data_IF_054876492910
#
_entry.id   IF_054876492910
#
_cell.length_a   1.000
_cell.length_b   1.000
_cell.length_c   1.000
_cell.angle_alpha   90.00
_cell.angle_beta   90.00
_cell.angle_gamma   90.00
#
_symmetry.space_group_name_H-M   'P 1'
#
loop_
_entity.id
_entity.type
_entity.pdbx_description
1 polymer ?
#
# COMPACT_ATOMS: atom_id res chain seq x y z
N UNK A 1 34.93 -55.38 27.08
CA UNK A 1 35.05 -55.73 25.32
C UNK A 1 34.01 -54.64 25.00
N UNK A 2 35.11 -54.34 23.60
CA UNK A 2 35.62 -52.68 22.89
C UNK A 2 34.54 -52.76 21.51
N UNK A 3 33.47 -51.59 21.15
CA UNK A 3 33.69 -51.10 20.08
C UNK A 3 33.17 -49.58 20.35
N UNK A 4 34.44 -49.12 20.21
CA UNK A 4 34.26 -46.92 19.20
C UNK A 4 33.61 -47.27 17.74
N UNK A 5 32.53 -46.79 17.54
CA UNK A 5 32.08 -46.25 16.34
C UNK A 5 31.69 -45.11 16.24
N UNK A 6 32.72 -44.18 15.78
CA UNK A 6 32.71 -43.40 14.66
C UNK A 6 31.89 -42.34 14.08
N UNK A 7 32.27 -41.34 14.08
CA UNK A 7 31.32 -40.04 13.63
C UNK A 7 31.05 -39.93 12.64
N UNK A 8 30.15 -40.04 11.19
CA UNK A 8 30.40 -39.98 10.27
C UNK A 8 30.23 -38.34 9.63
N UNK A 9 31.40 -37.51 8.83
CA UNK A 9 31.12 -36.70 8.79
C UNK A 9 30.45 -36.32 7.26
N UNK A 10 30.20 -35.54 6.82
CA UNK A 10 28.86 -35.15 5.62
C UNK A 10 30.28 -34.89 4.60
N UNK A 11 29.89 -35.04 3.58
CA UNK A 11 30.92 -34.78 2.10
C UNK A 11 30.55 -33.35 1.89
N UNK A 12 32.13 -32.58 1.52
CA UNK A 12 32.46 -31.80 0.80
C UNK A 12 31.62 -31.58 0.09
N UNK A 13 31.07 -29.75 -0.16
CA UNK A 13 30.40 -29.08 -0.88
C UNK A 13 31.73 -28.62 -2.07
N UNK A 14 31.71 -29.19 -3.03
CA UNK A 14 33.13 -28.41 -4.24
C UNK A 14 31.71 -27.41 -4.71
N UNK A 15 32.38 -26.25 -4.75
CA UNK A 15 32.14 -25.27 -5.52
C UNK A 15 32.28 -25.18 -7.00
N UNK A 16 31.59 -24.84 -7.46
CA UNK A 16 31.50 -24.25 -9.11
C UNK A 16 32.04 -22.62 -9.37
N UNK A 17 33.29 -22.79 -9.79
CA UNK A 17 34.07 -21.53 -9.92
C UNK A 17 33.64 -21.12 -11.52
N UNK A 18 32.85 -19.99 -11.34
CA UNK A 18 33.07 -19.72 -12.73
C UNK A 18 31.49 -19.10 -13.38
N UNK A 19 30.99 -18.13 -12.74
CA UNK A 19 30.42 -16.46 -13.18
C UNK A 19 30.65 -14.87 -12.70
N UNK A 20 30.98 -14.55 -13.91
CA UNK A 20 31.47 -12.93 -13.83
C UNK A 20 30.01 -12.29 -12.94
N UNK A 21 30.56 -11.47 -12.59
CA UNK A 21 29.54 -10.12 -11.93
C UNK A 21 28.53 -9.66 -12.86
N UNK A 22 27.68 -10.25 -13.15
CA UNK A 22 26.34 -9.53 -13.65
C UNK A 22 25.94 -8.13 -13.24
N UNK A 23 26.72 -6.99 -13.58
CA UNK A 23 26.24 -5.41 -13.43
C UNK A 23 25.01 -5.80 -12.46
N UNK A 24 24.78 -5.35 -11.22
CA UNK A 24 24.19 -5.07 -10.76
C UNK A 24 23.41 -3.96 -11.23
N UNK A 25 21.95 -4.15 -12.29
CA UNK A 25 21.03 -3.37 -12.58
C UNK A 25 20.51 -3.28 -11.39
N UNK A 26 20.75 -1.83 -10.92
CA UNK A 26 19.51 -1.79 -9.18
C UNK A 26 17.85 -1.47 -9.79
N UNK A 27 17.06 -2.60 -8.96
CA UNK A 27 15.82 -2.32 -8.96
C UNK A 27 15.95 -0.88 -9.18
N UNK A 28 14.71 -0.63 -10.14
CA UNK A 28 14.47 0.88 -10.02
C UNK A 28 13.06 0.86 -9.43
N UNK A 29 12.89 -0.38 -8.74
CA UNK A 29 11.56 -0.13 -7.56
C UNK A 29 12.39 0.70 -6.16
N UNK A 30 13.18 0.51 -6.00
CA UNK A 30 13.48 0.45 -4.38
C UNK A 30 13.31 2.59 -3.99
N UNK A 31 13.61 3.08 -4.89
CA UNK A 31 13.19 4.51 -5.01
C UNK A 31 12.11 4.62 -4.75
N UNK A 32 11.02 4.38 -5.41
CA UNK A 32 9.39 4.41 -5.56
C UNK A 32 8.95 4.00 -4.56
N UNK A 33 8.87 3.01 -3.48
CA UNK A 33 8.62 2.45 -2.15
C UNK A 33 9.58 3.79 -1.09
N UNK A 34 10.38 4.22 -1.37
CA UNK A 34 10.62 5.34 -0.19
C UNK A 34 9.78 6.68 -0.14
N UNK A 35 9.57 7.04 -1.56
CA UNK A 35 8.82 8.65 -1.86
C UNK A 35 7.97 8.23 -1.01
N UNK A 36 7.06 6.87 -1.92
CA UNK A 36 5.60 6.12 -1.38
C UNK A 36 5.44 6.67 0.24
N UNK A 37 6.28 5.64 1.18
CA UNK A 37 6.02 5.56 2.52
C UNK A 37 6.69 7.22 3.41
N UNK A 38 7.45 8.04 2.54
CA UNK A 38 7.29 9.31 3.30
C UNK A 38 6.25 10.14 2.82
N UNK A 39 5.26 10.53 1.84
CA UNK A 39 4.00 11.02 1.68
C UNK A 39 2.98 10.41 2.88
N UNK A 40 3.29 9.18 2.67
CA UNK A 40 2.24 8.29 3.95
C UNK A 40 2.21 8.38 5.05
N UNK A 41 3.62 8.97 5.32
CA UNK A 41 4.29 9.34 7.22
C UNK A 41 3.51 10.50 7.15
N UNK A 42 3.93 11.66 6.20
CA UNK A 42 2.97 13.11 6.39
C UNK A 42 1.62 13.08 6.47
N UNK A 43 0.93 12.38 5.38
CA UNK A 43 -0.95 12.03 5.36
C UNK A 43 -0.88 11.58 7.56
N UNK A 44 -0.33 10.30 7.56
CA UNK A 44 -0.48 9.78 8.78
C UNK A 44 -0.33 11.04 10.40
N UNK A 45 0.84 11.62 10.16
CA UNK A 45 0.93 12.48 10.77
C UNK A 45 0.14 14.14 11.22
N UNK A 46 -0.15 14.34 10.14
CA UNK A 46 -0.93 15.52 9.72
C UNK A 46 -2.57 15.23 9.34
N UNK A 47 -3.39 14.76 10.25
CA UNK A 47 -4.34 14.22 9.17
C UNK A 47 -5.30 14.81 8.34
N UNK A 48 -5.66 16.31 9.16
CA UNK A 48 -5.90 17.51 7.98
C UNK A 48 -5.39 17.92 6.85
N UNK A 49 -4.35 17.56 6.79
CA UNK A 49 -3.54 17.84 5.17
C UNK A 49 -4.16 16.32 4.05
N UNK A 50 -4.67 17.04 2.87
CA UNK A 50 -5.17 16.42 2.01
C UNK A 50 -4.60 16.87 0.76
N UNK A 51 -3.61 18.27 0.36
CA UNK A 51 -3.05 17.98 -0.40
C UNK A 51 -0.91 18.32 -0.41
N UNK A 52 -0.17 17.70 -1.12
CA UNK A 52 1.37 18.42 -0.75
C UNK A 52 1.31 18.77 -2.21
N UNK A 53 1.86 20.08 -2.15
CA UNK A 53 2.36 20.82 -3.58
C UNK A 53 3.70 20.90 -3.91
N UNK A 54 4.21 20.36 -4.43
CA UNK A 54 5.91 20.47 -4.71
C UNK A 54 6.09 21.92 -5.98
N UNK A 55 6.67 22.50 -6.47
CA UNK A 55 7.28 23.58 -7.04
C UNK A 55 8.82 23.79 -7.42
N UNK A 56 8.56 23.49 -8.95
CA UNK A 56 10.05 23.14 -8.95
C UNK A 56 9.66 24.05 -10.86
N UNK A 57 11.55 24.53 -11.28
CA UNK A 57 11.44 25.30 -12.13
C UNK A 57 11.14 24.23 -13.62
N UNK A 58 10.25 24.99 -14.35
CA UNK A 58 9.61 23.83 -15.51
C UNK A 58 10.87 23.19 -16.58
N UNK A 59 12.21 24.15 -16.44
CA UNK A 59 13.34 23.42 -16.78
C UNK A 59 13.53 22.16 -16.49
N UNK A 60 13.75 21.88 -14.84
CA UNK A 60 13.87 20.67 -14.31
C UNK A 60 12.66 19.51 -14.50
N UNK A 61 13.17 18.54 -14.69
CA UNK A 61 12.51 17.16 -14.67
C UNK A 61 12.84 17.16 -13.20
N UNK A 62 10.98 16.15 -12.70
CA UNK A 62 11.16 15.29 -12.04
C UNK A 62 11.84 14.32 -11.96
N UNK A 63 13.10 13.30 -11.30
CA UNK A 63 13.03 12.16 -11.17
C UNK A 63 12.12 11.35 -11.36
N UNK A 64 11.98 9.68 -11.54
CA UNK A 64 11.27 8.59 -11.99
C UNK A 64 10.38 8.74 -11.21
N UNK A 65 11.01 8.91 -9.63
CA UNK A 65 10.46 8.25 -8.24
C UNK A 65 9.09 8.90 -8.01
N UNK A 66 9.51 10.90 -8.17
CA UNK A 66 8.50 11.89 -7.40
C UNK A 66 7.26 11.59 -8.50
N UNK A 67 7.30 11.56 -10.04
CA UNK A 67 6.56 11.48 -11.20
C UNK A 67 5.65 10.47 -10.75
N UNK A 68 5.81 9.09 -9.83
CA UNK A 68 4.69 8.25 -9.62
C UNK A 68 3.96 8.21 -8.05
N UNK A 69 4.63 9.47 -7.58
CA UNK A 69 3.41 10.30 -6.64
C UNK A 69 2.62 11.21 -6.76
N UNK A 70 3.61 12.32 -7.85
CA UNK A 70 2.84 13.70 -7.81
C UNK A 70 2.37 13.70 -9.58
N UNK A 71 1.31 14.30 -9.58
CA UNK A 71 0.90 15.13 -10.70
C UNK A 71 0.72 16.13 -11.12
N UNK A 72 1.40 16.63 -12.03
CA UNK A 72 1.42 17.32 -12.58
C UNK A 72 -0.19 18.17 -12.97
N UNK A 73 -0.17 19.43 -12.24
CA UNK A 73 -1.25 20.38 -12.33
C UNK A 73 -1.35 21.48 -13.29
N UNK A 74 0.03 22.27 -13.46
CA UNK A 74 0.05 22.88 -14.43
C UNK A 74 1.30 23.67 -14.45
N UNK A 75 1.50 25.19 -15.15
CA UNK A 75 2.90 26.15 -15.11
C UNK A 75 2.24 27.25 -14.38
N UNK A 76 2.96 27.69 -13.25
CA UNK A 76 2.79 29.28 -13.11
C UNK A 76 3.68 29.70 -13.77
N UNK A 77 3.63 30.87 -14.53
CA UNK A 77 4.33 32.11 -15.08
C UNK A 77 5.12 32.82 -13.71
N UNK A 78 6.22 33.09 -13.94
CA UNK A 78 6.81 34.06 -13.30
C UNK A 78 6.73 35.01 -13.56
N UNK A 79 6.09 36.51 -13.05
CA UNK A 79 5.95 37.95 -12.58
C UNK A 79 6.92 38.40 -12.42
N UNK A 80 8.16 37.41 -11.99
CA UNK A 80 9.46 38.69 -11.05
C UNK A 80 10.32 37.88 -12.07
N UNK A 81 10.98 36.48 -12.72
CA UNK A 81 11.73 36.30 -13.37
C UNK A 81 11.37 35.45 -14.41
N UNK A 82 12.36 35.18 -15.86
CA UNK A 82 11.85 35.02 -17.13
C UNK A 82 11.74 33.24 -16.91
N UNK A 83 11.37 32.68 -15.61
CA UNK A 83 11.55 31.43 -15.98
C UNK A 83 9.74 30.64 -15.63
N UNK A 84 9.47 29.42 -16.18
CA UNK A 84 8.51 29.49 -15.96
C UNK A 84 8.33 28.24 -14.71
N UNK A 85 7.56 28.31 -13.54
CA UNK A 85 7.44 26.87 -12.37
C UNK A 85 6.36 26.17 -12.68
N UNK A 86 6.78 24.59 -12.95
CA UNK A 86 5.79 23.73 -12.77
C UNK A 86 5.13 22.96 -11.20
N UNK A 87 3.99 23.16 -11.30
CA UNK A 87 3.18 22.81 -10.26
C UNK A 87 2.85 21.34 -10.02
N UNK A 88 2.93 20.51 -8.95
CA UNK A 88 3.12 19.07 -9.01
C UNK A 88 2.16 19.07 -7.73
N UNK A 89 1.03 18.08 -7.55
CA UNK A 89 0.07 17.47 -6.50
C UNK A 89 0.38 16.30 -6.30
N UNK A 90 0.22 16.01 -4.83
CA UNK A 90 0.13 14.77 -4.66
C UNK A 90 -0.97 14.74 -3.99
N UNK A 91 -1.93 13.74 -3.32
CA UNK A 91 -3.38 13.65 -3.44
C UNK A 91 -3.20 12.77 -2.05
N UNK A 92 -3.67 13.11 -0.84
CA UNK A 92 -4.00 12.18 0.37
C UNK A 92 -4.51 10.95 -0.17
N UNK A 93 -5.53 10.69 -0.99
CA UNK A 93 -6.72 9.38 -0.99
C UNK A 93 -5.83 8.47 -2.13
N UNK A 94 -5.07 9.07 -3.00
CA UNK A 94 -3.77 8.18 -3.63
C UNK A 94 -3.17 7.56 -2.53
N UNK A 95 -2.60 7.45 -1.64
CA UNK A 95 -1.17 7.26 -0.67
C UNK A 95 -2.01 6.89 0.77
N UNK A 96 -3.05 7.91 1.13
CA UNK A 96 -3.44 7.66 2.50
C UNK A 96 -5.09 7.88 2.88
N UNK A 97 -5.81 6.94 2.15
CA UNK A 97 -7.40 7.72 2.14
C UNK A 97 -7.84 7.38 3.26
N UNK A 98 -8.87 8.76 3.36
CA UNK A 98 -9.86 8.69 4.97
C UNK A 98 -10.84 7.48 5.08
N UNK A 99 -10.90 6.81 5.81
CA UNK A 99 -11.93 5.74 5.90
C UNK A 99 -13.02 6.55 6.75
N UNK A 100 -14.22 5.72 6.58
CA UNK A 100 -15.27 6.94 7.02
C UNK A 100 -15.33 5.84 8.08
N UNK A 101 -16.06 5.38 9.10
CA UNK A 101 -16.46 3.91 10.00
C UNK A 101 -18.18 4.52 10.23
N UNK A 102 -18.58 3.43 9.99
CA UNK A 102 -20.06 3.40 10.44
C UNK A 102 -21.22 2.21 10.40
N UNK A 103 -21.71 2.01 11.31
CA UNK A 103 -22.50 0.16 11.46
C UNK A 103 -22.94 0.20 10.24
N UNK A 104 -22.54 -1.44 10.27
CA UNK A 104 -22.80 -2.21 9.27
C UNK A 104 -24.28 -2.43 9.41
N UNK A 105 -24.32 -2.67 7.55
CA UNK A 105 -25.83 -2.97 7.25
C UNK A 105 -26.13 -3.90 6.64
N UNK A 106 -27.16 -4.61 6.48
CA UNK A 106 -27.27 -6.26 5.87
C UNK A 106 -26.98 -6.18 4.12
N UNK A 107 -27.01 -5.06 3.74
CA UNK A 107 -26.51 -4.70 2.61
C UNK A 107 -24.93 -4.60 2.54
N UNK A 108 -24.17 -4.66 3.15
CA UNK A 108 -22.39 -4.49 3.00
C UNK A 108 -21.97 -6.15 3.02
N UNK A 109 -22.92 -6.96 2.78
CA UNK A 109 -22.91 -8.40 2.85
C UNK A 109 -22.41 -8.57 1.53
N UNK A 110 -22.61 -8.28 0.75
CA UNK A 110 -22.16 -8.35 -0.90
C UNK A 110 -20.67 -7.86 -1.31
N UNK A 111 -20.76 -6.85 -0.57
CA UNK A 111 -19.13 -6.17 -0.78
C UNK A 111 -17.79 -6.52 0.65
N UNK A 112 -18.47 -7.43 1.62
CA UNK A 112 -17.70 -8.17 2.69
C UNK A 112 -17.28 -9.25 1.95
N UNK A 113 -18.66 -10.01 1.29
CA UNK A 113 -18.21 -11.27 1.17
C UNK A 113 -16.68 -12.01 0.32
N UNK A 114 -16.65 -11.20 -0.94
CA UNK A 114 -15.19 -11.64 -1.53
C UNK A 114 -14.20 -11.41 -0.49
N UNK A 115 -14.32 -10.59 0.43
CA UNK A 115 -13.05 -10.09 1.23
C UNK A 115 -13.02 -11.77 2.33
N UNK A 116 -13.80 -12.04 3.00
CA UNK A 116 -13.93 -12.99 3.94
C UNK A 116 -13.59 -14.23 3.19
N UNK A 117 -13.80 -14.29 2.01
CA UNK A 117 -13.50 -15.58 1.28
C UNK A 117 -11.90 -15.33 0.07
N UNK A 118 -11.57 -14.66 0.34
CA UNK A 118 -9.68 -14.50 0.38
C UNK A 118 -9.23 -15.33 1.61
N UNK A 119 -9.78 -15.18 2.80
CA UNK A 119 -8.84 -15.70 3.49
C UNK A 119 -9.50 -16.70 4.55
N UNK A 120 -10.32 -17.02 4.31
CA UNK A 120 -10.88 -18.24 5.04
C UNK A 120 -12.20 -19.00 4.12
N UNK A 121 -12.33 -20.10 3.21
CA UNK A 121 -13.13 -20.86 3.05
C UNK A 121 -14.24 -21.33 3.84
N UNK A 122 -13.47 -22.06 4.75
CA UNK A 122 -14.23 -22.80 6.23
C UNK A 122 -15.16 -21.91 6.55
N UNK A 123 -15.23 -20.94 6.87
CA UNK A 123 -16.39 -19.79 7.25
C UNK A 123 -17.36 -20.31 6.76
N UNK A 124 -17.59 -20.13 5.20
CA UNK A 124 -18.70 -20.38 4.37
C UNK A 124 -19.61 -21.94 4.25
N UNK A 125 -18.85 -22.37 4.28
CA UNK A 125 -18.50 -24.52 4.40
C UNK A 125 -19.44 -24.30 5.80
N UNK A 126 -19.12 -23.80 6.94
CA UNK A 126 -19.75 -24.36 8.45
C UNK A 126 -20.61 -23.28 8.74
N UNK A 127 -20.98 -22.15 8.37
CA UNK A 127 -22.01 -20.74 8.63
C UNK A 127 -22.73 -20.24 7.40
N UNK A 128 -22.85 -21.02 5.90
CA UNK A 128 -23.49 -20.66 5.06
C UNK A 128 -22.81 -20.09 4.00
N UNK A 129 -24.28 -19.16 3.24
CA UNK A 129 -23.63 -18.07 2.29
C UNK A 129 -24.21 -16.95 3.08
N UNK A 130 -24.84 -16.69 3.63
CA UNK A 130 -25.78 -15.82 3.93
C UNK A 130 -25.40 -16.01 5.70
N UNK A 131 -24.38 -16.05 6.32
CA UNK A 131 -24.08 -16.01 8.06
C UNK A 131 -23.21 -14.61 8.20
N UNK A 132 -22.85 -13.83 7.21
CA UNK A 132 -22.81 -12.32 7.48
C UNK A 132 -23.79 -11.65 7.28
N UNK A 133 -25.03 -11.82 6.61
CA UNK A 133 -26.24 -11.12 6.80
C UNK A 133 -26.74 -11.22 8.35
N UNK A 134 -26.79 -12.09 8.95
CA UNK A 134 -27.16 -12.75 9.99
C UNK A 134 -27.03 -12.51 10.95
N UNK A 135 -25.30 -12.39 11.11
CA UNK A 135 -24.31 -11.55 11.96
C UNK A 135 -24.44 -10.13 12.06
N UNK A 136 -24.98 -9.84 10.87
CA UNK A 136 -25.11 -7.91 10.80
C UNK A 136 -26.23 -7.56 11.59
N UNK A 137 -27.62 -8.69 10.87
CA UNK A 137 -28.75 -7.86 11.53
C UNK A 137 -28.86 -8.33 13.04
N UNK A 138 -28.36 -9.42 13.82
CA UNK A 138 -28.09 -9.70 15.29
C UNK A 138 -27.18 -8.75 16.18
N UNK A 139 -26.92 -7.84 15.32
CA UNK A 139 -26.69 -6.51 16.44
C UNK A 139 -27.54 -5.75 17.85
N UNK A 140 -26.77 -6.04 18.80
CA UNK A 140 -27.24 -5.81 19.99
C UNK A 140 -26.54 -4.88 20.84
N UNK A 141 -27.09 -4.34 21.97
CA UNK A 141 -26.15 -3.88 22.85
C UNK A 141 -24.85 -4.23 23.14
N UNK A 142 -24.46 -5.61 23.40
CA UNK A 142 -23.05 -5.95 23.28
C UNK A 142 -22.51 -6.63 22.10
N UNK A 143 -23.24 -6.72 21.33
CA UNK A 143 -22.75 -6.79 19.50
C UNK A 143 -23.02 -6.05 18.27
N UNK A 144 -22.22 -5.53 18.16
CA UNK A 144 -22.11 -4.55 17.34
C UNK A 144 -21.15 -4.78 15.85
N UNK A 145 -21.38 -4.52 14.82
CA UNK A 145 -20.96 -4.07 13.45
C UNK A 145 -20.77 -3.20 13.09
N UNK A 146 -19.38 -2.96 12.32
CA UNK A 146 -18.89 -0.99 11.88
C UNK A 146 -17.73 -2.43 10.32
N UNK A 147 -18.30 -0.97 9.41
CA UNK A 147 -17.31 -1.48 8.59
C UNK A 147 -16.84 -0.04 8.24
N UNK A 148 -16.04 -0.31 7.41
CA UNK A 148 -14.75 1.13 7.15
C UNK A 148 -14.88 1.23 5.50
N UNK A 149 -15.43 2.46 5.10
CA UNK A 149 -15.12 2.42 3.26
C UNK A 149 -14.41 3.39 3.22
N UNK A 150 -14.04 3.98 1.95
CA UNK A 150 -12.78 4.69 2.06
C UNK A 150 -13.71 5.94 1.39
N UNK A 151 -13.88 7.21 1.82
CA UNK A 151 -14.56 8.16 1.69
C UNK A 151 -13.76 9.00 0.57
N UNK A 152 -14.46 8.70 -0.99
CA UNK A 152 -13.77 9.32 -1.91
C UNK A 152 -14.39 10.53 -1.86
N UNK A 153 -13.77 11.71 -1.00
CA UNK A 153 -13.86 13.23 -1.77
C UNK A 153 -14.12 13.52 -2.78
N UNK A 154 -14.91 13.84 -3.85
CA UNK A 154 -14.90 14.09 -5.30
C UNK A 154 -15.60 12.99 -5.83
N UNK A 155 -17.00 13.22 -6.23
CA UNK A 155 -17.49 13.98 -7.72
C UNK A 155 -18.10 15.24 -7.10
#
# INVERSE_FOLDING_TARGET
MTRRRSWLRPPSWTTPTGMLPSRMTGCPCSGSWTVISHAQTVYKAVPELHFIFLIVPSYMSLGSTLITVFDQVGNIPCLTYEEDFAVHICHRHSHYPQLHVRKARVEDHDDLMPIFMHYDTILKETYGEYFLAELIEAQDEENHAVVCESCFYGR
#
